data_IF_653130142399
#
_entry.id   IF_653130142399
#
_cell.length_a   1.000
_cell.length_b   1.000
_cell.length_c   1.000
_cell.angle_alpha   90.00
_cell.angle_beta   90.00
_cell.angle_gamma   90.00
#
_symmetry.space_group_name_H-M   'P 1'
#
loop_
_entity.id
_entity.type
_entity.pdbx_description
1 polymer ?
#
# COMPACT_ATOMS: atom_id res chain seq x y z
N UNK A 1 14.12 9.89 11.26
CA UNK A 1 14.46 10.45 9.89
C UNK A 1 13.81 9.02 9.06
N UNK A 2 12.43 10.09 8.51
CA UNK A 2 11.68 9.15 7.32
C UNK A 2 12.46 8.41 6.17
N UNK A 3 12.87 7.38 6.46
CA UNK A 3 13.47 6.77 5.21
C UNK A 3 12.93 7.04 3.70
N UNK A 4 13.77 7.56 3.10
CA UNK A 4 13.24 8.09 1.88
C UNK A 4 13.23 6.91 0.75
N UNK A 5 12.41 6.03 0.23
CA UNK A 5 12.30 5.23 -1.45
C UNK A 5 12.59 5.84 -2.45
N UNK A 6 13.05 4.99 -3.28
CA UNK A 6 13.18 5.65 -4.86
C UNK A 6 11.99 4.66 -5.60
N UNK A 7 11.78 5.23 -6.21
CA UNK A 7 10.69 4.15 -7.40
C UNK A 7 11.17 4.34 -8.78
N UNK A 8 11.50 3.66 -9.40
CA UNK A 8 12.18 3.78 -10.91
C UNK A 8 11.18 3.09 -11.71
N UNK A 9 10.57 4.01 -12.95
CA UNK A 9 9.47 3.33 -13.94
C UNK A 9 9.73 3.93 -15.24
N UNK A 10 9.51 2.98 -16.21
CA UNK A 10 9.37 3.22 -17.59
C UNK A 10 8.29 3.92 -17.96
N UNK A 11 8.57 5.04 -18.62
CA UNK A 11 7.07 5.91 -19.54
C UNK A 11 7.63 6.23 -20.92
N UNK A 12 6.49 5.98 -21.62
CA UNK A 12 6.38 6.38 -22.79
C UNK A 12 6.67 7.87 -23.29
N UNK A 13 7.40 8.70 -24.41
CA UNK A 13 7.66 9.63 -24.28
C UNK A 13 7.05 10.67 -24.59
N UNK A 14 5.88 10.10 -24.73
CA UNK A 14 4.41 11.14 -24.83
C UNK A 14 4.18 11.71 -23.35
N UNK A 15 4.07 10.23 -22.35
CA UNK A 15 4.14 10.83 -21.33
C UNK A 15 4.67 11.45 -20.78
N UNK A 16 5.77 11.27 -20.32
CA UNK A 16 7.04 12.00 -20.16
C UNK A 16 7.01 13.34 -20.64
N UNK A 17 6.72 13.72 -21.86
CA UNK A 17 6.87 15.19 -22.30
C UNK A 17 5.64 15.71 -21.61
N UNK A 18 4.58 15.01 -21.67
CA UNK A 18 3.27 15.70 -21.31
C UNK A 18 3.16 16.49 -20.00
N UNK A 19 4.17 15.71 -19.20
CA UNK A 19 4.06 15.85 -17.58
C UNK A 19 5.19 16.50 -17.60
N UNK A 20 5.98 16.59 -17.94
CA UNK A 20 7.24 17.76 -18.29
C UNK A 20 6.85 19.14 -18.80
N UNK A 21 6.08 19.12 -19.94
CA UNK A 21 5.09 20.47 -19.99
C UNK A 21 4.56 21.28 -19.10
N UNK A 22 3.19 19.97 -18.24
CA UNK A 22 2.34 20.05 -16.56
C UNK A 22 3.48 21.23 -16.13
N UNK A 23 4.15 20.30 -15.30
CA UNK A 23 5.47 20.68 -14.46
C UNK A 23 5.87 21.81 -14.54
N UNK A 24 6.47 22.32 -16.08
CA UNK A 24 6.61 23.81 -16.47
C UNK A 24 5.92 24.58 -15.77
N UNK A 25 4.45 24.88 -16.77
CA UNK A 25 3.72 25.80 -16.52
C UNK A 25 3.19 25.72 -15.15
N UNK A 26 3.48 24.70 -14.21
CA UNK A 26 2.51 24.89 -12.84
C UNK A 26 4.27 25.06 -11.86
N UNK A 27 5.18 25.77 -12.40
CA UNK A 27 6.23 25.86 -11.75
C UNK A 27 7.18 24.57 -10.65
N UNK A 28 6.67 23.86 -11.10
CA UNK A 28 7.36 22.29 -10.18
C UNK A 28 8.17 21.62 -10.98
N UNK A 29 8.81 21.12 -10.40
CA UNK A 29 9.68 20.00 -10.88
C UNK A 29 9.46 18.66 -11.49
N UNK A 30 10.37 18.35 -12.07
CA UNK A 30 9.12 16.77 -12.80
C UNK A 30 8.84 15.94 -11.67
N UNK A 31 9.61 15.97 -10.54
CA UNK A 31 9.81 14.85 -9.20
C UNK A 31 8.51 15.57 -8.34
N UNK A 32 8.57 16.68 -8.52
CA UNK A 32 7.10 16.97 -7.60
C UNK A 32 6.16 17.11 -8.34
N UNK A 33 5.83 16.98 -9.45
CA UNK A 33 4.50 16.58 -10.76
C UNK A 33 4.27 15.40 -10.31
N UNK A 34 5.49 14.61 -10.43
CA UNK A 34 5.18 13.07 -10.43
C UNK A 34 4.65 12.23 -9.09
N UNK A 35 5.67 12.87 -8.26
CA UNK A 35 4.80 12.65 -6.77
C UNK A 35 3.25 13.17 -6.33
N UNK A 36 3.06 14.12 -6.77
CA UNK A 36 2.04 14.76 -7.05
C UNK A 36 0.61 13.85 -7.52
N UNK A 37 1.40 13.31 -8.46
CA UNK A 37 0.53 12.58 -9.76
C UNK A 37 0.18 11.09 -9.04
N UNK A 38 1.38 10.76 -8.59
CA UNK A 38 1.06 9.40 -7.78
C UNK A 38 0.09 9.47 -6.70
N UNK A 39 0.67 11.13 -5.72
CA UNK A 39 -0.55 10.68 -4.41
C UNK A 39 -1.93 10.65 -4.85
N UNK A 40 -1.91 11.63 -5.95
CA UNK A 40 -3.48 11.96 -6.16
C UNK A 40 -4.54 10.26 -6.89
N UNK A 41 -3.40 9.86 -7.81
CA UNK A 41 -3.58 8.66 -7.77
C UNK A 41 -3.92 7.50 -7.10
N UNK A 42 -3.06 7.48 -6.14
CA UNK A 42 -3.06 6.66 -4.93
C UNK A 42 -4.57 7.43 -3.90
N UNK A 43 -4.79 8.34 -3.68
CA UNK A 43 -5.87 8.81 -3.08
C UNK A 43 -7.29 8.55 -3.90
N UNK A 44 -7.51 8.69 -4.72
CA UNK A 44 -8.49 7.91 -6.25
C UNK A 44 -8.52 6.71 -6.01
N UNK A 45 -7.69 5.62 -5.92
CA UNK A 45 -7.57 4.34 -6.43
C UNK A 45 -7.70 3.62 -4.74
N UNK A 46 -6.82 4.16 -4.05
CA UNK A 46 -6.56 3.44 -2.53
C UNK A 46 -7.61 3.51 -1.14
N UNK A 47 -9.03 4.07 -1.90
CA UNK A 47 -10.00 4.10 -1.04
C UNK A 47 -10.61 2.21 -0.51
N UNK A 48 -10.23 1.67 -0.27
CA UNK A 48 -10.11 0.26 -0.51
C UNK A 48 -11.44 0.10 0.36
N UNK A 49 -12.56 0.72 1.22
CA UNK A 49 -13.55 0.51 2.14
C UNK A 49 -14.45 -0.35 1.04
N UNK A 50 -14.38 -0.63 -0.12
CA UNK A 50 -14.99 -1.54 -1.22
C UNK A 50 -14.24 -3.04 -0.82
N UNK A 51 -13.38 -2.92 -0.37
CA UNK A 51 -13.00 -4.79 -0.17
C UNK A 51 -13.36 -4.72 1.60
N UNK A 52 -14.07 -6.34 1.45
CA UNK A 52 -14.43 -6.80 3.09
C UNK A 52 -13.04 -7.24 3.66
N UNK A 53 -11.74 -7.04 2.98
CA UNK A 53 -10.64 -7.59 3.72
C UNK A 53 -9.85 -6.69 4.52
N UNK A 54 -10.44 -4.68 4.18
CA UNK A 54 -10.18 -4.13 4.64
C UNK A 54 -11.14 -3.74 5.71
N UNK A 55 -12.31 -3.58 5.81
CA UNK A 55 -13.48 -3.39 6.65
C UNK A 55 -12.95 -3.43 8.07
N UNK A 56 -12.72 -2.31 8.90
CA UNK A 56 -12.43 -2.38 10.39
C UNK A 56 -13.40 -3.61 11.31
N UNK A 57 -14.34 -3.81 10.62
CA UNK A 57 -16.23 -4.56 10.80
C UNK A 57 -16.06 -6.10 10.76
N UNK A 58 -14.97 -6.69 9.78
CA UNK A 58 -14.86 -7.51 9.24
C UNK A 58 -14.21 -8.66 10.06
N UNK A 59 -13.62 -8.16 10.99
CA UNK A 59 -13.00 -8.82 12.08
C UNK A 59 -14.09 -9.51 12.82
N UNK A 60 -14.19 -10.74 13.20
CA UNK A 60 -14.85 -11.30 14.51
C UNK A 60 -15.00 -10.42 15.77
N UNK A 61 -15.50 -9.58 16.09
CA UNK A 61 -15.49 -9.10 17.63
C UNK A 61 -14.48 -10.47 18.58
N UNK A 62 -13.28 -10.35 18.36
CA UNK A 62 -12.35 -11.07 19.42
C UNK A 62 -12.50 -10.59 20.73
N UNK A 63 -13.42 -11.19 21.51
CA UNK A 63 -13.58 -11.41 23.03
C UNK A 63 -12.64 -12.44 23.50
N UNK A 64 -11.53 -13.24 22.44
CA UNK A 64 -10.81 -13.95 22.50
C UNK A 64 -9.65 -13.05 21.43
N UNK A 65 -8.63 -12.59 22.39
CA UNK A 65 -6.78 -12.79 21.46
C UNK A 65 -7.19 -13.77 20.80
N UNK A 66 -6.64 -13.84 19.43
CA UNK A 66 -6.83 -14.77 18.80
C UNK A 66 -5.43 -15.65 18.86
N UNK A 67 -5.33 -16.49 19.94
CA UNK A 67 -4.34 -16.87 20.81
C UNK A 67 -3.33 -17.98 19.39
N UNK A 68 -2.51 -17.07 18.86
CA UNK A 68 -2.05 -17.46 17.68
C UNK A 68 -0.53 -18.52 17.86
N UNK A 69 -0.27 -18.60 19.33
CA UNK A 69 -0.08 -19.37 20.11
C UNK A 69 0.04 -20.70 20.14
N UNK A 70 -1.76 -21.32 19.84
CA UNK A 70 -2.05 -22.19 19.99
C UNK A 70 -2.26 -22.95 18.12
N UNK A 71 -1.83 -22.29 17.73
CA UNK A 71 -1.67 -22.41 15.77
C UNK A 71 -1.04 -23.51 15.19
N UNK A 72 0.14 -23.54 15.78
CA UNK A 72 1.04 -24.69 15.85
C UNK A 72 0.81 -26.37 16.54
N UNK A 73 -0.17 -25.39 17.84
CA UNK A 73 -0.98 -27.08 18.43
C UNK A 73 -1.78 -27.68 17.48
N UNK A 74 -3.12 -26.34 16.92
CA UNK A 74 -4.20 -27.22 16.24
C UNK A 74 -3.29 -27.82 14.92
N UNK A 75 -2.56 -27.42 14.20
CA UNK A 75 -2.04 -27.48 12.87
C UNK A 75 -1.40 -28.84 12.79
N UNK A 76 -0.31 -28.80 13.95
CA UNK A 76 0.92 -29.96 14.02
C UNK A 76 0.49 -31.11 14.95
N UNK A 77 -0.53 -31.13 16.06
CA UNK A 77 -0.42 -31.52 17.60
C UNK A 77 0.14 -31.32 18.12
N UNK A 78 -0.03 -31.89 19.41
CA UNK A 78 1.15 -31.95 20.64
C UNK A 78 1.90 -32.92 20.23
N UNK A 79 2.96 -32.57 19.66
CA UNK A 79 4.40 -33.83 19.68
C UNK A 79 4.48 -33.99 20.67
N UNK A 80 4.51 -34.94 21.90
CA UNK A 80 4.45 -35.52 23.06
C UNK A 80 6.01 -35.76 22.85
N UNK A 81 6.93 -34.60 23.82
CA UNK A 81 8.33 -35.33 23.88
C UNK A 81 8.72 -36.20 24.66
N UNK A 82 9.10 -37.39 24.31
CA UNK A 82 9.77 -38.22 24.86
C UNK A 82 10.35 -38.48 25.75
#
# INVERSE_FOLDING_TARGET
MMKKRVIQTEVSPEVYEFVARTAKAKGLSLKEAAREALREWATRNGDLSWDPLFDPGWGFKGGMKTDASKVDEVLYGRKKRR
#
